data_IF_733554255395
#
_entry.id   IF_733554255395
#
_cell.length_a   1.000
_cell.length_b   1.000
_cell.length_c   1.000
_cell.angle_alpha   90.00
_cell.angle_beta   90.00
_cell.angle_gamma   90.00
#
_symmetry.space_group_name_H-M   'P 1'
#
loop_
_entity.id
_entity.type
_entity.pdbx_description
1 polymer ?
#
# COMPACT_ATOMS: atom_id res chain seq x y z
N UNK A 1 6.15 19.41 15.50
CA UNK A 1 6.98 19.12 14.76
C UNK A 1 6.25 18.09 14.04
N UNK A 2 6.29 17.38 12.70
CA UNK A 2 5.26 16.22 12.21
C UNK A 2 6.76 15.63 12.12
N UNK A 3 7.24 14.30 12.93
CA UNK A 3 8.25 13.40 12.98
C UNK A 3 7.91 12.29 12.09
N UNK A 4 8.90 11.65 11.70
CA UNK A 4 8.74 10.49 10.56
C UNK A 4 8.90 9.92 11.29
N UNK A 5 8.12 8.96 10.39
CA UNK A 5 7.62 7.35 11.20
C UNK A 5 8.36 6.72 9.77
N UNK A 6 9.57 5.89 10.63
CA UNK A 6 9.64 4.71 9.93
C UNK A 6 9.34 3.06 10.74
N UNK A 7 8.80 2.45 10.13
CA UNK A 7 8.10 1.34 10.67
C UNK A 7 8.42 0.10 9.90
N UNK A 8 9.03 -1.01 10.33
CA UNK A 8 9.58 -2.58 9.38
C UNK A 8 9.06 -3.24 10.12
N UNK A 9 8.86 -4.75 9.48
CA UNK A 9 8.77 -5.71 10.56
C UNK A 9 9.90 -6.84 10.02
N UNK A 10 10.33 -7.40 11.40
CA UNK A 10 11.19 -8.41 10.89
C UNK A 10 10.39 -9.97 10.31
N UNK A 11 10.58 -10.25 8.67
CA UNK A 11 9.83 -11.24 8.49
C UNK A 11 9.99 -12.44 9.20
N UNK A 12 10.86 -12.88 9.86
CA UNK A 12 11.31 -14.12 10.63
C UNK A 12 10.69 -14.47 12.23
N UNK A 13 10.08 -13.49 12.80
CA UNK A 13 9.70 -13.40 14.17
C UNK A 13 8.60 -12.33 14.46
N UNK A 14 8.06 -11.51 13.55
CA UNK A 14 7.13 -10.70 13.51
C UNK A 14 7.32 -9.29 14.11
N UNK A 15 8.63 -8.65 15.07
CA UNK A 15 8.89 -7.91 15.70
C UNK A 15 9.07 -6.68 14.53
N UNK A 16 8.22 -5.70 15.17
CA UNK A 16 7.87 -4.50 15.05
C UNK A 16 9.17 -3.67 15.38
N UNK A 17 10.08 -3.13 14.24
CA UNK A 17 11.47 -2.10 14.52
C UNK A 17 10.77 -0.78 13.54
N UNK A 18 10.62 0.28 14.84
CA UNK A 18 9.95 1.49 14.33
C UNK A 18 10.87 2.59 15.02
N UNK A 19 11.21 3.77 13.94
CA UNK A 19 11.92 4.91 14.50
C UNK A 19 10.83 6.22 14.49
N UNK A 20 10.73 6.41 15.73
CA UNK A 20 9.57 7.68 15.76
C UNK A 20 10.25 8.85 16.07
N UNK A 21 10.26 10.45 15.64
CA UNK A 21 10.69 11.48 15.94
C UNK A 21 10.05 12.17 16.92
N UNK A 22 9.44 11.43 17.71
CA UNK A 22 8.79 11.95 19.18
C UNK A 22 9.15 11.06 20.45
N UNK A 23 8.60 11.43 21.74
CA UNK A 23 9.58 10.87 22.75
C UNK A 23 8.00 10.28 23.33
N UNK A 24 8.61 9.02 23.97
CA UNK A 24 7.33 8.46 25.06
C UNK A 24 6.30 7.49 24.32
N UNK A 25 5.76 6.49 24.87
CA UNK A 25 5.19 5.43 24.76
C UNK A 25 3.90 5.54 23.85
N UNK A 26 2.96 6.92 24.52
CA UNK A 26 1.80 7.09 23.70
C UNK A 26 2.22 7.81 22.48
N UNK A 27 3.27 8.58 22.93
CA UNK A 27 3.52 9.19 21.00
C UNK A 27 4.05 8.16 19.73
N UNK A 28 4.99 7.08 20.46
CA UNK A 28 4.86 5.68 19.58
C UNK A 28 3.39 4.93 19.28
N UNK A 29 2.49 4.71 19.81
CA UNK A 29 1.36 4.38 19.76
C UNK A 29 0.46 4.78 18.87
N UNK A 30 0.50 6.62 19.11
CA UNK A 30 -0.29 7.59 18.06
C UNK A 30 0.16 7.13 16.92
N UNK A 31 1.69 7.54 16.88
CA UNK A 31 2.15 7.14 15.74
C UNK A 31 1.71 6.44 14.71
N UNK A 32 2.04 5.22 15.23
CA UNK A 32 2.06 3.37 14.41
C UNK A 32 0.96 3.53 14.33
N UNK A 33 -0.61 4.08 14.98
CA UNK A 33 -2.41 3.29 14.91
C UNK A 33 -2.72 4.58 14.36
N UNK A 34 -2.01 6.16 13.98
CA UNK A 34 -2.60 6.76 13.48
C UNK A 34 -2.62 7.13 12.03
N UNK A 35 -4.38 7.08 10.93
CA UNK A 35 -4.33 6.73 9.93
C UNK A 35 -3.65 7.93 9.19
N UNK A 36 -2.96 7.28 7.75
CA UNK A 36 -2.68 8.18 7.35
C UNK A 36 -2.75 7.74 5.62
N UNK A 37 -3.06 8.66 4.59
CA UNK A 37 -2.37 7.96 3.36
C UNK A 37 -1.39 7.43 3.20
N UNK A 38 -1.14 6.40 2.21
CA UNK A 38 -0.14 5.58 1.78
C UNK A 38 0.65 6.02 0.67
N UNK A 39 -0.21 7.04 -0.02
CA UNK A 39 -0.06 6.98 -1.48
C UNK A 39 0.54 6.02 -2.50
N UNK A 40 1.80 6.23 -2.87
CA UNK A 40 2.35 5.45 -3.81
C UNK A 40 2.99 3.76 -2.78
N UNK A 41 2.77 4.04 -1.70
CA UNK A 41 3.06 2.83 -0.87
C UNK A 41 2.09 1.65 -1.03
N UNK A 42 0.61 1.85 -1.51
CA UNK A 42 -0.55 1.27 -1.91
C UNK A 42 -0.28 0.50 -2.86
N UNK A 43 0.51 0.83 -3.96
CA UNK A 43 0.42 0.18 -5.21
C UNK A 43 1.07 -1.24 -5.11
N UNK A 44 2.00 -1.56 -4.51
CA UNK A 44 2.41 -2.97 -4.44
C UNK A 44 1.13 -4.09 -4.48
N UNK A 45 0.23 -3.60 -3.68
CA UNK A 45 -1.27 -4.54 -3.71
C UNK A 45 -2.19 -4.43 -5.05
N UNK A 46 -1.99 -3.68 -6.13
CA UNK A 46 -2.14 -4.21 -7.24
C UNK A 46 -1.63 -4.17 -7.87
N UNK A 47 0.10 -4.66 -7.77
CA UNK A 47 0.66 -5.42 -8.83
C UNK A 47 0.12 -6.95 -7.97
N UNK A 48 0.43 -6.69 -6.76
CA UNK A 48 0.33 -8.59 -6.72
C UNK A 48 -0.81 -9.45 -6.96
N UNK A 49 -1.78 -8.40 -6.76
CA UNK A 49 -3.69 -8.22 -7.19
C UNK A 49 -3.34 -9.35 -8.89
N UNK A 50 -2.40 -8.61 -9.52
CA UNK A 50 -2.65 -8.64 -11.30
C UNK A 50 -1.80 -10.08 -11.35
N UNK A 51 -0.70 -10.44 -10.30
CA UNK A 51 0.36 -11.62 -10.53
C UNK A 51 -0.64 -12.61 -10.15
N UNK A 52 -1.80 -12.78 -9.10
CA UNK A 52 -2.69 -13.54 -8.44
C UNK A 52 -3.90 -13.71 -9.41
N UNK A 53 -4.08 -13.24 -10.69
CA UNK A 53 -4.91 -13.13 -11.67
C UNK A 53 -4.10 -13.48 -12.27
N UNK A 54 -3.18 -14.40 -12.31
CA UNK A 54 -2.12 -14.74 -13.65
C UNK A 54 -1.59 -13.89 -14.28
N UNK A 55 -1.16 -12.60 -14.53
CA UNK A 55 -0.22 -11.92 -14.65
C UNK A 55 1.32 -12.10 -14.71
N UNK A 56 2.01 -11.42 -15.44
CA UNK A 56 3.61 -12.23 -14.74
C UNK A 56 4.78 -10.42 -14.62
N UNK A 57 5.42 -10.42 -13.98
CA UNK A 57 6.18 -9.05 -13.82
C UNK A 57 6.72 -8.75 -15.48
N UNK A 58 7.11 -9.49 -16.30
CA UNK A 58 7.46 -9.25 -17.23
C UNK A 58 6.57 -8.65 -18.27
N UNK A 59 5.06 -9.03 -18.21
CA UNK A 59 4.07 -8.42 -19.11
C UNK A 59 3.66 -6.89 -19.28
N UNK A 60 3.53 -6.70 -20.17
CA UNK A 60 3.67 -5.32 -20.64
C UNK A 60 2.22 -4.38 -20.59
N UNK A 61 2.38 -3.20 -20.23
CA UNK A 61 1.22 -2.13 -19.96
C UNK A 61 1.87 -0.88 -20.18
N UNK A 62 0.82 0.01 -20.87
CA UNK A 62 1.61 1.23 -21.63
C UNK A 62 0.85 2.49 -20.58
N UNK A 63 2.37 3.18 -20.93
CA UNK A 63 1.57 4.06 -20.13
C UNK A 63 1.38 5.20 -20.73
N UNK A 64 0.06 5.99 -20.83
CA UNK A 64 -0.43 6.94 -21.78
C UNK A 64 -1.80 7.53 -21.26
N UNK A 65 -2.76 8.58 -21.67
CA UNK A 65 -2.89 9.27 -21.59
C UNK A 65 -4.60 8.47 -21.07
N UNK A 66 -5.15 8.09 -20.12
CA UNK A 66 -6.66 7.09 -20.08
C UNK A 66 -7.36 7.95 -19.23
N UNK A 67 -8.82 7.96 -19.79
CA UNK A 67 -10.07 8.45 -18.78
C UNK A 67 -10.84 7.86 -18.29
N UNK A 68 -11.30 7.67 -16.90
CA UNK A 68 -12.17 6.74 -16.63
C UNK A 68 -13.16 7.73 -15.68
N UNK A 69 -14.40 7.89 -16.22
CA UNK A 69 -15.77 8.53 -16.12
C UNK A 69 -15.48 10.05 -15.71
N UNK A 70 -14.51 10.41 -16.47
CA UNK A 70 -13.98 11.90 -16.50
C UNK A 70 -12.75 12.45 -15.44
N UNK A 71 -12.57 11.69 -14.97
CA UNK A 71 -11.27 11.26 -14.33
C UNK A 71 -9.74 10.61 -14.99
N UNK A 72 -8.82 12.06 -15.03
CA UNK A 72 -7.82 11.23 -16.02
C UNK A 72 -6.62 11.52 -14.84
N UNK A 73 -5.76 9.94 -14.78
CA UNK A 73 -5.00 10.09 -13.59
C UNK A 73 -3.73 10.91 -14.30
N UNK A 74 -2.80 11.41 -13.46
CA UNK A 74 -1.44 12.01 -13.95
C UNK A 74 -0.58 11.13 -13.84
N UNK A 75 0.57 11.30 -14.14
CA UNK A 75 1.88 11.24 -13.64
C UNK A 75 2.64 12.19 -13.20
N UNK A 76 3.75 12.02 -11.89
CA UNK A 76 4.46 13.17 -11.62
C UNK A 76 4.83 14.57 -12.29
N UNK A 77 5.13 13.70 -13.35
CA UNK A 77 6.02 14.25 -14.46
C UNK A 77 5.42 15.49 -15.46
N UNK A 78 4.07 14.54 -15.88
CA UNK A 78 2.99 14.70 -16.39
C UNK A 78 3.30 14.35 -18.03
N UNK A 79 3.89 13.32 -17.94
CA UNK A 79 4.29 13.11 -19.68
C UNK A 79 4.09 11.50 -19.31
N UNK A 80 4.28 10.85 -20.89
CA UNK A 80 3.53 9.13 -20.66
C UNK A 80 4.84 8.76 -21.69
N UNK A 81 5.31 7.34 -20.74
CA UNK A 81 6.54 7.08 -21.88
C UNK A 81 6.36 5.86 -22.79
N UNK A 82 4.84 5.90 -22.35
CA UNK A 82 4.58 4.13 -24.09
C UNK A 82 4.94 2.97 -22.59
N UNK A 83 4.93 1.87 -23.68
CA UNK A 83 5.32 0.49 -23.34
C UNK A 83 6.29 -0.02 -22.28
N UNK A 84 5.95 -0.63 -21.07
CA UNK A 84 6.81 -1.09 -20.31
C UNK A 84 6.28 -2.10 -19.53
N UNK A 85 6.80 -2.86 -18.99
CA UNK A 85 7.04 -4.01 -17.80
C UNK A 85 6.18 -4.01 -16.38
N UNK A 86 5.37 -4.74 -16.42
CA UNK A 86 4.81 -4.39 -15.04
C UNK A 86 6.37 -4.23 -13.73
N UNK A 87 6.77 -4.70 -13.70
CA UNK A 87 8.05 -4.64 -13.02
C UNK A 87 8.55 -3.24 -12.79
N UNK A 88 9.01 -2.75 -13.80
CA UNK A 88 9.26 -1.25 -14.97
C UNK A 88 8.68 -0.52 -13.81
N UNK A 89 7.32 -0.87 -14.61
CA UNK A 89 6.21 0.35 -13.47
C UNK A 89 5.80 0.33 -12.04
N UNK A 90 6.38 -0.67 -11.61
CA UNK A 90 6.45 -0.47 -10.15
C UNK A 90 7.18 -0.35 -9.72
N UNK A 91 8.58 -0.51 -9.91
CA UNK A 91 10.10 0.49 -9.79
C UNK A 91 9.98 1.58 -9.45
N UNK A 92 9.40 2.03 -11.00
CA UNK A 92 9.29 3.72 -11.16
C UNK A 92 8.05 4.22 -10.71
N UNK A 93 7.60 3.62 -9.46
CA UNK A 93 6.35 4.18 -9.41
C UNK A 93 5.23 5.05 -10.10
N UNK A 94 5.21 4.79 -11.80
CA UNK A 94 4.36 5.23 -12.30
C UNK A 94 2.94 5.03 -12.49
N UNK A 95 2.41 6.41 -12.27
CA UNK A 95 0.81 6.44 -11.70
C UNK A 95 -0.29 5.70 -12.85
N UNK A 96 -0.45 5.87 -13.94
CA UNK A 96 -1.37 5.58 -14.94
C UNK A 96 -1.22 4.47 -15.29
N UNK A 97 -0.29 3.88 -15.08
CA UNK A 97 -0.04 1.69 -15.39
C UNK A 97 -0.78 1.29 -14.33
N UNK A 98 -0.14 1.78 -13.05
CA UNK A 98 -0.97 1.32 -11.54
C UNK A 98 -2.77 1.38 -11.64
N UNK A 99 -3.05 2.44 -12.35
CA UNK A 99 -4.42 2.57 -12.21
C UNK A 99 -5.21 2.01 -13.66
N UNK A 100 -4.36 1.51 -14.23
CA UNK A 100 -4.94 1.09 -15.83
C UNK A 100 -5.19 -0.88 -15.06
N UNK A 101 -3.80 -1.13 -14.76
CA UNK A 101 -3.78 -2.31 -13.84
C UNK A 101 -4.80 -2.84 -12.75
N UNK A 102 -5.63 -1.71 -12.27
CA UNK A 102 -6.07 -1.84 -10.97
C UNK A 102 -7.88 -1.84 -12.02
N UNK A 103 -8.00 -0.87 -13.21
CA UNK A 103 -8.81 -1.51 -13.96
C UNK A 103 -9.13 -2.73 -14.34
N UNK A 104 -7.82 -3.00 -14.92
CA UNK A 104 -7.94 -4.86 -15.47
C UNK A 104 -8.62 -5.74 -14.76
N UNK A 105 -7.86 -5.70 -13.12
CA UNK A 105 -7.83 -6.84 -12.36
C UNK A 105 -9.20 -6.17 -11.59
N UNK A 106 -9.34 -5.40 -11.10
CA UNK A 106 -10.70 -4.81 -10.33
C UNK A 106 -9.98 -4.38 -9.02
N UNK A 107 -10.93 -3.70 -8.66
CA UNK A 107 -10.30 -2.91 -7.27
C UNK A 107 -10.94 -4.19 -5.85
N UNK A 108 -11.70 -4.68 -6.05
CA UNK A 108 -12.11 -5.49 -5.23
C UNK A 108 -11.24 -6.13 -4.89
N UNK A 109 -10.71 -7.32 -6.09
CA UNK A 109 -9.43 -8.23 -5.83
C UNK A 109 -8.67 -7.28 -5.34
N UNK A 110 -8.04 -6.28 -5.41
CA UNK A 110 -6.64 -5.40 -5.14
C UNK A 110 -7.31 -5.22 -3.45
N UNK A 111 -8.29 -4.91 -3.24
CA UNK A 111 -9.05 -4.44 -1.55
C UNK A 111 -9.09 -5.55 -0.90
N UNK A 112 -9.91 -6.63 -1.11
CA UNK A 112 -10.04 -8.37 -1.27
C UNK A 112 -8.18 -8.57 -0.32
N UNK A 113 -7.13 -8.65 -1.51
CA UNK A 113 -5.75 -8.76 -0.95
C UNK A 113 -5.34 -8.01 0.30
N UNK A 114 -5.56 -6.66 0.09
CA UNK A 114 -5.22 -5.70 0.87
C UNK A 114 -5.82 -6.17 2.45
N UNK A 115 -6.57 -6.51 2.56
CA UNK A 115 -7.48 -6.93 3.38
C UNK A 115 -7.27 -8.01 4.25
N UNK A 116 -6.63 -8.96 3.12
CA UNK A 116 -5.93 -10.18 3.94
C UNK A 116 -4.79 -10.43 4.51
N UNK A 117 -4.11 -9.38 4.10
CA UNK A 117 -2.09 -9.08 4.39
C UNK A 117 -2.64 -8.14 5.73
N UNK A 118 -3.60 -7.39 6.29
CA UNK A 118 -3.84 -6.78 7.57
C UNK A 118 -4.23 -5.65 6.96
N UNK A 119 -4.35 -4.88 6.19
CA UNK A 119 -5.34 -3.41 6.16
C UNK A 119 -6.44 -3.66 6.57
N UNK A 120 -7.02 -2.94 7.51
CA UNK A 120 -7.59 -2.73 8.59
C UNK A 120 -8.63 -1.63 8.35
N UNK A 121 -8.62 -0.50 7.35
CA UNK A 121 -9.59 1.07 7.73
C UNK A 121 -10.33 0.78 6.21
N UNK A 122 -9.86 -0.25 5.39
CA UNK A 122 -10.72 0.37 4.08
C UNK A 122 -12.02 0.04 4.19
N UNK A 123 -12.96 1.22 3.51
CA UNK A 123 -14.40 1.30 3.26
C UNK A 123 -14.88 0.43 2.01
N UNK A 124 -15.33 -0.61 2.61
CA UNK A 124 -16.21 -2.01 1.34
C UNK A 124 -17.37 -1.38 1.65
N UNK A 125 -18.34 -1.24 2.82
CA UNK A 125 -19.75 -0.94 1.97
C UNK A 125 -20.30 0.51 2.33
N UNK A 126 -21.31 1.23 1.81
CA UNK A 126 -22.04 2.33 2.04
C UNK A 126 -22.03 3.01 0.55
N UNK A 127 -22.12 4.83 1.20
CA UNK A 127 -22.74 5.26 -0.40
C UNK A 127 -21.34 5.85 -0.98
N UNK A 128 -19.97 6.10 -0.31
CA UNK A 128 -18.74 6.04 -0.31
C UNK A 128 -17.50 5.02 -0.26
N UNK A 129 -17.02 4.66 -0.86
CA UNK A 129 -15.88 3.06 -0.72
C UNK A 129 -14.84 3.41 -1.39
N UNK A 130 -13.70 2.18 -1.46
CA UNK A 130 -12.39 2.68 -1.54
C UNK A 130 -12.64 1.88 -2.89
N UNK A 131 -13.62 1.25 -3.19
CA UNK A 131 -13.81 0.22 -4.26
C UNK A 131 -13.78 1.29 -5.65
N UNK A 132 -12.45 2.42 -5.91
CA UNK A 132 -12.53 2.88 -6.99
C UNK A 132 -11.10 2.82 -7.42
N UNK A 133 -10.85 3.70 -8.51
CA UNK A 133 -9.55 3.58 -9.02
C UNK A 133 -8.41 4.65 -8.62
N UNK A 134 -8.74 5.52 -7.73
CA UNK A 134 -8.17 6.39 -7.31
C UNK A 134 -7.32 5.86 -5.65
N UNK A 135 -8.42 4.86 -5.28
CA UNK A 135 -7.40 3.80 -4.36
C UNK A 135 -6.14 3.05 -4.83
N UNK A 136 -5.77 2.73 -6.35
CA UNK A 136 -5.03 2.22 -6.76
C UNK A 136 -3.40 3.09 -6.33
N UNK A 137 -3.87 3.99 -6.46
CA UNK A 137 -2.44 5.53 -6.17
C UNK A 137 -2.59 5.96 -4.62
N UNK A 138 -3.44 5.11 -3.67
CA UNK A 138 -3.32 5.27 -2.46
C UNK A 138 -4.51 6.14 -1.80
N UNK A 139 -5.34 6.77 -2.91
CA UNK A 139 -6.17 7.28 -2.57
C UNK A 139 -7.65 7.09 -1.68
N UNK A 140 -7.21 6.47 -0.60
CA UNK A 140 -8.08 5.66 0.37
C UNK A 140 -9.24 7.01 1.45
N UNK A 141 -10.16 6.39 1.44
CA UNK A 141 -11.33 7.37 2.28
C UNK A 141 -10.41 7.68 4.08
N UNK A 142 -10.11 6.71 4.86
CA UNK A 142 -9.65 6.94 5.72
C UNK A 142 -8.05 6.86 5.93
N UNK A 143 -7.46 6.49 5.00
CA UNK A 143 -6.31 5.79 4.61
C UNK A 143 -5.67 4.54 5.52
N UNK A 144 -4.60 4.75 6.14
CA UNK A 144 -3.74 2.97 7.07
C UNK A 144 -3.31 3.67 7.52
N UNK A 145 -3.48 2.98 8.90
CA UNK A 145 -2.44 2.74 9.71
C UNK A 145 -0.70 2.13 9.25
N UNK A 146 -0.39 2.76 9.90
CA UNK A 146 1.63 2.47 9.78
C UNK A 146 1.99 1.33 9.77
N UNK A 147 0.98 0.28 11.37
CA UNK A 147 1.41 -0.62 11.56
C UNK A 147 1.06 -1.55 11.12
N UNK A 148 -0.79 -1.62 10.20
CA UNK A 148 -1.32 -2.24 9.19
C UNK A 148 -0.27 -2.49 7.90
N UNK A 149 0.33 -1.44 7.46
CA UNK A 149 1.16 -2.00 6.67
C UNK A 149 2.50 -1.90 6.75
N UNK A 150 3.57 -1.96 7.84
CA UNK A 150 4.04 -3.21 8.53
C UNK A 150 3.91 -4.34 8.48
N UNK A 151 2.90 -4.67 8.95
CA UNK A 151 1.89 -6.43 8.50
C UNK A 151 2.01 -6.88 7.44
N UNK A 152 2.13 -5.97 6.62
CA UNK A 152 1.35 -6.57 5.24
C UNK A 152 2.76 -6.71 4.30
N UNK A 153 3.51 -5.61 4.74
CA UNK A 153 4.72 -5.53 3.88
C UNK A 153 5.62 -7.01 4.39
N UNK A 154 5.35 -7.53 5.82
CA UNK A 154 6.07 -8.26 6.32
C UNK A 154 5.69 -9.51 6.12
N UNK A 155 4.34 -9.89 6.31
CA UNK A 155 3.68 -10.71 4.99
C UNK A 155 4.26 -11.12 4.01
N UNK A 156 4.46 -10.26 3.24
CA UNK A 156 4.74 -10.29 1.49
C UNK A 156 6.19 -10.53 1.88
N UNK A 157 6.88 -10.11 2.40
CA UNK A 157 8.69 -10.69 2.69
C UNK A 157 8.92 -11.83 3.21
N UNK A 158 7.50 -12.48 3.75
CA UNK A 158 7.75 -13.45 4.36
C UNK A 158 7.05 -14.85 4.22
N UNK A 159 6.86 -14.64 2.41
CA UNK A 159 6.13 -15.64 1.53
C UNK A 159 4.77 -15.78 1.94
N UNK A 160 4.01 -14.65 2.15
CA UNK A 160 2.92 -14.58 2.40
C UNK A 160 2.23 -14.99 3.58
N UNK A 161 3.09 -15.66 4.54
CA UNK A 161 2.52 -16.36 6.07
C UNK A 161 2.25 -14.55 7.22
N UNK A 162 1.33 -14.37 6.81
CA UNK A 162 1.24 -13.77 8.19
C UNK A 162 1.89 -13.67 9.78
N UNK A 163 2.75 -12.20 9.58
CA UNK A 163 3.37 -12.37 11.48
C UNK A 163 2.54 -11.48 11.87
N UNK A 164 2.37 -11.17 13.03
CA UNK A 164 1.61 -10.89 14.08
C UNK A 164 3.01 -10.14 15.08
N UNK A 165 2.30 -8.39 14.96
CA UNK A 165 3.53 -7.82 15.40
C UNK A 165 3.82 -8.01 17.06
N UNK A 166 4.66 -8.77 17.45
CA UNK A 166 4.75 -8.83 18.94
C UNK A 166 5.62 -8.03 19.70
N UNK A 167 6.10 -6.85 19.51
CA UNK A 167 7.06 -6.20 20.08
C UNK A 167 6.89 -5.11 19.90
N UNK A 168 5.90 -4.47 20.15
CA UNK A 168 5.02 -2.42 20.16
C UNK A 168 5.40 -2.61 21.82
N UNK A 169 5.15 -3.44 22.84
CA UNK A 169 5.47 -3.29 23.94
C UNK A 169 7.00 -3.24 24.47
N UNK A 170 7.78 -4.26 24.00
CA UNK A 170 8.91 -4.84 24.11
C UNK A 170 9.94 -3.15 23.64
N UNK A 171 9.44 -2.65 22.21
CA UNK A 171 9.72 -1.40 22.12
C UNK A 171 10.12 -0.29 23.04
N UNK A 172 8.86 -0.09 23.12
CA UNK A 172 8.36 0.81 24.29
C UNK A 172 9.25 0.74 25.49
N UNK A 173 9.00 -0.53 26.11
CA UNK A 173 9.70 -1.00 27.81
C UNK A 173 11.17 -0.70 27.61
N UNK A 174 12.09 -0.33 26.43
CA UNK A 174 13.59 0.05 26.41
C UNK A 174 14.01 1.27 26.36
N UNK A 175 13.01 2.05 26.42
CA UNK A 175 13.17 3.52 26.90
C UNK A 175 12.97 3.85 27.97
#
# INVERSE_FOLDING_TARGET
SSGTILTSINPHNGHIVAMVGGRGTDSFSRAVMAERQPGSAFKPFVYLAAIQDGMTPGDIIEDKPVTYNGWSPQNYERTFSGSMTLRYALQHSVNVPAVELADKVGMRKVLDLAESLGISTLVRKGDTTDNNLAAALGGLTHGVRPIDMAVAYGTLANGGVKVKPVAITKIIDRN
#
